data_IF_567139305037
#
_entry.id   IF_567139305037
#
_cell.length_a   1.000
_cell.length_b   1.000
_cell.length_c   1.000
_cell.angle_alpha   90.00
_cell.angle_beta   90.00
_cell.angle_gamma   90.00
#
_symmetry.space_group_name_H-M   'P 1'
#
loop_
_entity.id
_entity.type
_entity.pdbx_description
1 polymer ?
#
# COMPACT_ATOMS: atom_id res chain seq x y z
N UNK A 1 -13.36 3.58 -12.72
CA UNK A 1 -12.47 3.60 -11.24
C UNK A 1 -13.10 3.66 -9.88
N UNK A 2 -13.82 2.93 -9.42
CA UNK A 2 -14.96 3.26 -7.70
C UNK A 2 -13.99 3.57 -7.11
N UNK A 3 -14.33 5.07 -6.70
CA UNK A 3 -13.79 5.23 -5.38
C UNK A 3 -13.84 5.04 -4.08
N UNK A 4 -12.60 4.40 -3.54
CA UNK A 4 -13.16 4.46 -1.93
C UNK A 4 -12.76 5.52 -1.29
N UNK A 5 -13.75 5.11 0.14
CA UNK A 5 -13.89 5.99 0.91
C UNK A 5 -12.55 6.13 2.08
N UNK A 6 -12.38 7.30 2.77
CA UNK A 6 -10.86 6.75 3.82
C UNK A 6 -11.47 5.93 5.17
N UNK A 7 -12.61 5.99 5.54
CA UNK A 7 -13.13 5.22 6.84
C UNK A 7 -12.88 3.16 5.95
N UNK A 8 -13.17 3.46 5.03
CA UNK A 8 -13.14 2.40 4.27
C UNK A 8 -12.01 1.19 4.59
N UNK A 9 -11.06 2.18 4.23
CA UNK A 9 -9.10 2.29 3.85
C UNK A 9 -9.33 1.81 5.96
N UNK A 10 -9.63 2.81 6.48
CA UNK A 10 -9.47 3.06 7.97
C UNK A 10 -9.63 1.83 8.32
N UNK A 11 -11.26 1.09 8.38
CA UNK A 11 -11.40 -0.51 8.54
C UNK A 11 -10.33 -1.84 8.36
N UNK A 12 -9.96 -1.32 6.95
CA UNK A 12 -9.10 -2.53 6.11
C UNK A 12 -7.88 -2.28 7.13
N UNK A 13 -6.72 -1.30 7.30
CA UNK A 13 -6.01 -0.96 8.00
C UNK A 13 -6.25 -1.44 9.64
N UNK A 14 -7.45 -1.71 10.41
CA UNK A 14 -7.53 -2.38 11.13
C UNK A 14 -7.92 -3.40 11.73
N UNK A 15 -8.24 -4.42 10.13
CA UNK A 15 -8.38 -5.84 10.34
C UNK A 15 -7.25 -6.13 9.64
N UNK A 16 -6.35 -6.69 11.53
CA UNK A 16 -4.78 -7.27 10.71
C UNK A 16 -4.76 -8.06 9.89
N UNK A 17 -6.26 -9.17 10.20
CA UNK A 17 -6.08 -10.36 9.51
C UNK A 17 -6.16 -10.14 7.47
N UNK A 18 -6.92 -9.20 7.08
CA UNK A 18 -7.13 -8.50 5.92
C UNK A 18 -6.31 -7.61 5.55
N UNK A 19 -5.36 -7.02 6.49
CA UNK A 19 -4.15 -6.03 6.32
C UNK A 19 -3.09 -7.30 5.73
N UNK A 20 -2.89 -7.94 6.51
CA UNK A 20 -1.54 -9.23 5.88
C UNK A 20 -1.75 -9.63 4.98
N UNK A 21 -2.74 -9.78 4.34
CA UNK A 21 -3.26 -10.49 3.42
C UNK A 21 -2.73 -9.29 2.32
N UNK A 22 -2.88 -8.20 2.57
CA UNK A 22 -2.36 -7.10 1.07
C UNK A 22 -1.59 -7.06 1.65
N UNK A 23 -0.41 -7.19 2.75
CA UNK A 23 0.65 -6.84 2.63
C UNK A 23 1.66 -7.63 2.09
N UNK A 24 1.09 -8.65 2.00
CA UNK A 24 1.97 -10.43 1.34
C UNK A 24 1.71 -9.65 0.03
N UNK A 25 0.44 -9.37 -1.09
CA UNK A 25 0.31 -9.59 -2.06
C UNK A 25 1.21 -8.67 -2.41
N UNK A 26 1.23 -7.11 -1.52
CA UNK A 26 2.46 -6.30 -1.85
C UNK A 26 3.92 -6.74 -2.33
N UNK A 27 4.25 -7.32 -1.32
CA UNK A 27 5.59 -8.51 -1.53
C UNK A 27 5.88 -9.38 -2.33
N UNK A 28 4.96 -10.00 -2.94
CA UNK A 28 4.72 -10.70 -4.15
C UNK A 28 4.83 -12.24 -3.05
N UNK A 29 4.26 -12.56 -1.59
CA UNK A 29 3.87 -13.74 -1.09
C UNK A 29 2.90 -14.14 -0.85
N UNK A 30 1.83 -13.80 -1.72
CA UNK A 30 0.18 -13.76 -1.54
C UNK A 30 -0.55 -13.50 -2.63
N UNK A 31 -1.75 -14.08 -2.49
CA UNK A 31 -3.15 -13.62 -3.64
C UNK A 31 -2.84 -12.04 -3.18
N UNK A 32 -4.04 -12.02 -4.47
CA UNK A 32 -4.04 -10.10 -4.16
C UNK A 32 -5.71 -10.04 -4.81
N UNK A 33 -6.50 -9.39 -3.95
CA UNK A 33 -7.71 -9.08 -4.34
C UNK A 33 -7.27 -7.37 -5.11
N UNK A 34 -8.60 -6.61 -5.46
CA UNK A 34 -8.39 -5.29 -6.17
C UNK A 34 -7.49 -4.26 -5.38
N UNK A 35 -8.10 -4.37 -3.95
CA UNK A 35 -7.13 -3.89 -3.07
C UNK A 35 -5.98 -3.97 -3.11
N UNK A 36 -5.41 -4.76 -2.77
CA UNK A 36 -3.59 -5.58 -2.69
C UNK A 36 -3.27 -5.07 -4.13
N UNK A 37 -3.82 -5.20 -5.19
CA UNK A 37 -3.91 -4.90 -6.86
C UNK A 37 -3.12 -3.15 -6.65
N UNK A 38 -4.26 -2.46 -6.02
CA UNK A 38 -4.06 -1.10 -5.89
C UNK A 38 -2.62 -0.82 -5.12
N UNK A 39 -2.83 -1.26 -3.95
CA UNK A 39 -1.54 -0.80 -3.15
C UNK A 39 0.38 -1.39 -3.70
N UNK A 40 0.08 -2.62 -4.37
CA UNK A 40 1.17 -2.97 -5.23
C UNK A 40 1.77 -1.92 -6.37
N UNK A 41 0.63 -1.60 -7.04
CA UNK A 41 0.74 -0.77 -8.22
C UNK A 41 1.19 0.77 -8.00
N UNK A 42 0.38 1.38 -6.88
CA UNK A 42 0.75 2.41 -6.43
C UNK A 42 2.08 3.40 -5.57
N UNK A 43 2.18 2.07 -4.49
CA UNK A 43 3.31 2.35 -2.97
C UNK A 43 4.53 2.31 -4.23
N UNK A 44 4.73 1.58 -5.32
CA UNK A 44 6.88 2.36 -5.47
C UNK A 44 6.55 3.64 -6.24
N UNK A 45 5.47 4.11 -6.87
CA UNK A 45 5.09 5.10 -7.30
C UNK A 45 5.46 6.61 -6.38
N UNK A 46 4.60 6.22 -5.14
CA UNK A 46 4.38 7.16 -4.30
C UNK A 46 6.07 7.05 -3.39
N UNK A 47 6.15 6.18 -3.37
CA UNK A 47 7.46 6.30 -2.92
C UNK A 47 8.62 6.83 -3.54
N UNK A 48 8.73 6.77 -4.66
CA UNK A 48 9.66 7.59 -5.79
C UNK A 48 9.10 8.90 -5.82
N UNK A 49 8.54 9.44 -5.03
CA UNK A 49 8.27 11.31 -5.02
C UNK A 49 7.07 11.27 -6.14
N UNK A 50 6.44 10.48 -7.11
CA UNK A 50 5.52 11.11 -7.92
C UNK A 50 4.62 9.69 -8.56
N UNK A 51 3.03 9.99 -8.56
CA UNK A 51 2.40 8.86 -9.12
C UNK A 51 1.52 9.37 -9.98
N UNK A 52 1.95 10.06 -11.38
CA UNK A 52 1.11 10.77 -12.18
C UNK A 52 0.08 10.17 -12.76
N UNK A 53 -0.69 8.83 -12.47
CA UNK A 53 -1.83 7.83 -12.37
C UNK A 53 -2.41 7.82 -11.36
N UNK A 54 -2.53 8.70 -10.30
CA UNK A 54 -2.96 8.63 -8.94
C UNK A 54 -3.64 10.25 -8.64
N UNK A 55 -5.15 10.08 -8.24
CA UNK A 55 -5.34 11.06 -8.11
C UNK A 55 -5.13 12.09 -6.38
N UNK A 56 -5.03 13.27 -6.30
CA UNK A 56 -4.53 13.58 -5.01
C UNK A 56 -4.98 13.01 -3.73
N UNK A 57 -6.23 12.44 -3.75
CA UNK A 57 -6.79 11.92 -3.32
C UNK A 57 -6.15 10.37 -2.64
N UNK A 58 -5.78 9.20 -3.52
CA UNK A 58 -5.28 8.48 -3.79
C UNK A 58 -3.98 8.05 -3.14
N UNK A 59 -3.09 9.45 -3.79
CA UNK A 59 -1.92 9.63 -3.25
C UNK A 59 -1.39 10.11 -1.69
N UNK A 60 -2.77 10.55 -0.93
CA UNK A 60 -2.94 10.89 0.16
C UNK A 60 -3.82 9.49 1.33
N UNK A 61 -4.36 8.67 0.65
CA UNK A 61 -4.66 7.05 0.97
C UNK A 61 -3.72 6.26 0.94
N UNK A 62 -2.56 6.36 -0.41
CA UNK A 62 -1.50 5.46 -0.05
C UNK A 62 -0.66 5.70 0.47
N UNK A 63 -0.33 7.56 0.76
CA UNK A 63 0.48 7.44 2.16
C UNK A 63 0.27 7.29 3.47
N UNK A 64 -1.58 7.28 4.10
CA UNK A 64 -1.49 6.60 4.73
C UNK A 64 -1.34 5.54 4.93
N UNK A 65 -1.36 4.70 3.88
CA UNK A 65 -0.88 3.11 4.73
C UNK A 65 -0.05 2.74 3.82
N UNK A 66 1.10 3.67 3.65
CA UNK A 66 2.58 3.17 3.68
C UNK A 66 3.14 3.45 5.27
N UNK A 67 2.40 4.49 5.62
CA UNK A 67 2.62 5.24 7.36
C UNK A 67 2.07 4.19 8.20
N UNK A 68 1.01 3.54 8.03
CA UNK A 68 0.48 2.19 8.84
C UNK A 68 1.93 1.16 8.84
N UNK A 69 1.63 1.14 7.77
CA UNK A 69 3.11 -0.13 7.47
C UNK A 69 4.23 0.26 8.20
N UNK A 70 4.77 1.08 7.75
CA UNK A 70 6.31 1.49 8.25
C UNK A 70 5.44 1.76 9.61
N UNK A 71 4.76 2.12 10.59
CA UNK A 71 4.76 2.28 12.20
C UNK A 71 4.54 0.64 12.98
N UNK A 72 3.75 -0.28 12.23
CA UNK A 72 3.07 -1.61 12.63
C UNK A 72 3.86 -2.89 11.97
N UNK A 73 4.29 -2.66 10.87
CA UNK A 73 5.07 -3.63 10.28
C UNK A 73 6.03 -3.35 9.95
N UNK A 74 7.49 -3.25 10.92
CA UNK A 74 9.01 -1.88 10.10
C UNK A 74 9.84 -3.51 9.58
N UNK A 75 9.31 -5.18 9.91
CA UNK A 75 9.92 -5.85 8.76
C UNK A 75 9.89 -5.71 7.39
N UNK A 76 8.58 -5.65 7.17
CA UNK A 76 8.05 -5.90 5.52
C UNK A 76 7.54 -4.26 5.12
N UNK A 77 8.12 -2.81 5.70
CA UNK A 77 8.18 -2.43 5.54
C UNK A 77 9.78 -2.07 4.93
N UNK A 78 11.13 -2.92 5.68
CA UNK A 78 11.99 -2.39 5.01
C UNK A 78 11.95 -3.61 3.88
N UNK A 79 11.15 -4.67 3.42
CA UNK A 79 11.34 -5.42 2.20
C UNK A 79 10.81 -4.59 1.00
N UNK A 80 9.41 -3.36 1.16
CA UNK A 80 8.73 -2.79 0.54
C UNK A 80 10.11 -1.85 -0.33
N UNK A 81 10.60 -0.84 0.64
CA UNK A 81 11.79 -0.16 0.48
C UNK A 81 12.80 -0.61 0.07
N UNK A 82 13.51 -1.81 0.03
CA UNK A 82 14.52 -2.82 -0.49
C UNK A 82 13.36 -2.63 -1.82
N UNK A 83 12.48 -3.41 -2.03
CA UNK A 83 11.74 -3.52 -3.61
C UNK A 83 11.64 -2.57 -4.33
N UNK A 84 10.63 -1.76 -3.95
CA UNK A 84 10.48 -0.32 -4.80
C UNK A 84 11.04 0.79 -4.69
N UNK A 85 12.04 1.18 -3.51
CA UNK A 85 12.50 2.40 -3.10
C UNK A 85 13.99 2.61 -3.96
N UNK A 86 14.76 1.33 -4.05
CA UNK A 86 15.94 0.85 -4.91
C UNK A 86 15.33 0.29 -6.19
N UNK A 87 15.51 1.54 -7.53
CA UNK A 87 15.07 0.89 -8.86
C UNK A 87 15.80 0.10 -9.40
N UNK A 88 15.12 -1.15 -9.66
CA UNK A 88 15.21 -2.08 -11.14
C UNK A 88 14.78 -1.54 -11.64
#
# INVERSE_FOLDING_TARGET
RQPISDEAIQMALSDKRYFNIQLKCALGEGACDPVGRRLKTFAPLVLRGACPQCSEQETKQIQMVLSHIQRNYPKEWAQIIKQYATGS
#
